data_IF_386270144241
#
_entry.id   IF_386270144241
#
_cell.length_a   1.000
_cell.length_b   1.000
_cell.length_c   1.000
_cell.angle_alpha   90.00
_cell.angle_beta   90.00
_cell.angle_gamma   90.00
#
_symmetry.space_group_name_H-M   'P 1'
#
loop_
_entity.id
_entity.type
_entity.pdbx_description
1 polymer ?
#
# COMPACT_ATOMS: atom_id res chain seq x y z
N UNK A 1 10.74 -16.64 36.86
CA UNK A 1 11.51 -15.08 36.31
C UNK A 1 12.16 -16.43 34.97
N UNK A 2 11.55 -16.25 34.36
CA UNK A 2 11.90 -16.56 32.99
C UNK A 2 12.97 -15.48 31.92
N UNK A 3 14.31 -15.49 31.77
CA UNK A 3 14.38 -15.06 31.07
C UNK A 3 14.14 -15.15 29.55
N UNK A 4 13.11 -14.70 29.23
CA UNK A 4 12.85 -14.55 27.70
C UNK A 4 14.20 -13.75 26.97
N UNK A 5 15.10 -14.33 26.26
CA UNK A 5 16.20 -13.64 25.48
C UNK A 5 15.50 -12.95 24.22
N UNK A 6 15.65 -11.64 24.31
CA UNK A 6 15.41 -10.87 23.85
C UNK A 6 15.99 -11.27 22.01
N UNK A 7 14.84 -11.84 21.22
CA UNK A 7 15.55 -12.32 20.28
C UNK A 7 16.31 -10.84 19.01
N UNK A 8 17.60 -11.10 18.35
CA UNK A 8 18.24 -10.11 17.96
C UNK A 8 17.55 -9.82 17.02
N UNK A 9 17.11 -8.59 16.85
CA UNK A 9 17.12 -7.89 15.80
C UNK A 9 17.58 -8.01 14.65
N UNK A 10 17.03 -9.04 13.73
CA UNK A 10 17.75 -8.92 12.27
C UNK A 10 18.03 -7.80 11.19
N UNK A 11 19.15 -7.69 11.45
CA UNK A 11 20.12 -6.33 10.64
C UNK A 11 20.03 -6.61 9.25
N UNK A 12 19.18 -7.99 8.23
CA UNK A 12 19.26 -8.31 6.93
C UNK A 12 17.86 -7.59 6.52
N UNK A 13 17.18 -6.81 7.31
CA UNK A 13 16.00 -5.79 6.92
C UNK A 13 16.08 -4.28 7.01
N UNK A 14 15.55 -3.51 5.89
CA UNK A 14 15.73 -2.22 5.97
C UNK A 14 14.47 -1.88 6.74
N UNK A 15 14.96 -0.84 7.62
CA UNK A 15 13.91 -0.21 8.67
C UNK A 15 13.94 1.28 8.29
N UNK A 16 12.91 1.84 7.40
CA UNK A 16 12.67 3.65 6.98
C UNK A 16 12.36 3.85 8.48
N UNK A 17 12.89 5.38 8.96
CA UNK A 17 12.06 6.32 9.58
C UNK A 17 11.51 6.99 8.86
N UNK A 18 9.74 7.06 9.17
CA UNK A 18 9.28 8.03 8.50
C UNK A 18 8.27 8.09 9.59
N UNK A 19 8.11 10.01 10.02
CA UNK A 19 6.58 10.35 10.84
C UNK A 19 5.65 10.73 10.58
N UNK A 20 4.32 10.27 10.59
CA UNK A 20 3.53 10.73 10.24
C UNK A 20 2.63 11.75 11.09
N UNK A 21 3.47 12.13 12.31
CA UNK A 21 3.27 12.96 13.03
C UNK A 21 4.22 13.81 13.92
N UNK A 22 4.37 15.04 13.78
CA UNK A 22 5.73 15.80 14.64
C UNK A 22 5.94 15.40 16.14
N UNK A 23 4.42 15.19 16.90
CA UNK A 23 4.47 14.27 18.37
C UNK A 23 4.69 12.88 18.07
N UNK A 24 4.61 11.86 16.94
CA UNK A 24 4.97 10.87 17.22
C UNK A 24 3.50 9.70 17.79
N UNK A 25 2.21 10.68 17.84
CA UNK A 25 1.05 10.03 18.09
C UNK A 25 0.09 9.90 17.08
N UNK A 26 -0.56 9.11 17.12
CA UNK A 26 -2.15 9.04 16.19
C UNK A 26 -2.98 10.07 16.11
N UNK A 27 -2.83 10.66 14.54
CA UNK A 27 -3.43 12.07 14.25
C UNK A 27 -4.97 11.55 14.22
N UNK A 28 -5.24 10.65 14.68
CA UNK A 28 -6.80 10.23 14.86
C UNK A 28 -6.98 9.17 16.07
N UNK A 29 -8.03 9.56 17.15
CA UNK A 29 -8.44 8.57 17.91
C UNK A 29 -9.90 7.89 17.49
N UNK A 30 -10.64 9.59 17.36
CA UNK A 30 -11.76 9.30 17.05
C UNK A 30 -12.03 9.52 15.83
N UNK A 31 -13.52 9.13 15.22
CA UNK A 31 -14.44 9.60 14.14
C UNK A 31 -13.65 11.24 14.17
N UNK A 32 -14.55 11.99 15.12
CA UNK A 32 -14.67 13.31 14.95
C UNK A 32 -12.84 14.02 14.52
N UNK A 33 -11.84 13.49 15.00
CA UNK A 33 -10.71 13.78 14.89
C UNK A 33 -10.53 13.35 13.13
N UNK A 34 -10.98 12.70 12.23
CA UNK A 34 -10.67 12.22 10.87
C UNK A 34 -11.91 13.44 10.24
N UNK A 35 -12.97 13.94 10.82
CA UNK A 35 -13.79 14.76 9.70
C UNK A 35 -14.20 16.00 10.31
N UNK A 36 -14.44 16.37 11.75
CA UNK A 36 -14.23 17.66 12.36
C UNK A 36 -13.18 18.37 12.39
N UNK A 37 -12.13 17.73 13.20
CA UNK A 37 -11.20 18.48 13.95
C UNK A 37 -9.98 17.62 14.04
N UNK A 38 -9.60 18.04 12.95
CA UNK A 38 -8.56 17.21 12.64
C UNK A 38 -7.52 17.99 12.87
N UNK A 39 -6.33 17.46 13.24
CA UNK A 39 -4.91 18.14 14.22
C UNK A 39 -3.84 18.28 12.66
N UNK A 40 -4.18 19.33 12.40
CA UNK A 40 -3.41 19.87 11.10
C UNK A 40 -2.18 20.67 11.65
N UNK A 41 -1.94 20.80 12.73
CA UNK A 41 -0.36 21.56 13.22
C UNK A 41 0.15 20.28 13.82
N UNK A 42 -0.33 19.36 13.67
CA UNK A 42 0.98 17.84 14.32
C UNK A 42 1.41 17.42 12.62
N UNK A 43 0.80 17.72 11.42
CA UNK A 43 1.09 17.22 10.44
C UNK A 43 2.65 17.41 10.22
N UNK A 44 3.30 16.29 9.63
CA UNK A 44 4.74 16.14 9.46
C UNK A 44 5.36 17.10 8.24
N UNK A 45 6.68 17.42 8.37
CA UNK A 45 7.12 18.74 7.62
C UNK A 45 7.57 18.27 6.15
N UNK A 46 7.52 17.10 5.92
CA UNK A 46 6.90 16.40 4.30
C UNK A 46 5.81 17.00 3.55
N UNK A 47 6.05 17.96 3.05
CA UNK A 47 4.61 18.49 2.27
C UNK A 47 3.79 17.50 1.37
N UNK A 48 4.63 16.26 0.59
CA UNK A 48 3.68 15.19 0.31
C UNK A 48 3.49 14.26 1.08
N UNK A 49 3.89 13.67 2.21
CA UNK A 49 3.11 13.01 3.19
C UNK A 49 1.89 13.78 3.42
N UNK A 50 2.19 15.00 4.01
CA UNK A 50 1.45 15.74 4.61
C UNK A 50 -0.01 16.31 4.03
N UNK A 51 0.31 16.16 2.54
CA UNK A 51 -1.17 16.21 1.65
C UNK A 51 -1.47 14.57 1.84
N UNK A 52 -1.16 14.04 1.81
CA UNK A 52 -1.90 12.40 1.47
C UNK A 52 -2.19 12.45 3.04
N UNK A 53 -2.32 12.72 4.00
CA UNK A 53 -2.48 12.57 5.57
C UNK A 53 -4.12 13.65 6.01
N UNK A 54 -3.86 14.44 4.83
CA UNK A 54 -5.06 15.86 5.11
C UNK A 54 -5.91 14.72 4.75
N UNK A 55 -7.32 15.09 5.29
CA UNK A 55 -8.59 14.84 4.92
C UNK A 55 -9.45 15.51 3.30
N UNK A 56 -9.07 16.52 3.06
CA UNK A 56 -8.86 17.14 1.56
C UNK A 56 -8.04 16.52 0.76
N UNK A 57 -6.96 16.52 0.93
CA UNK A 57 -6.07 15.92 0.49
C UNK A 57 -6.26 14.86 -0.27
N UNK A 58 -6.74 13.50 0.30
CA UNK A 58 -7.49 12.20 0.45
C UNK A 58 -8.84 12.30 -0.54
N UNK A 59 -9.53 13.63 0.10
CA UNK A 59 -10.83 13.18 -1.03
C UNK A 59 -10.80 13.80 -2.17
N UNK A 60 -9.70 15.03 -2.62
CA UNK A 60 -9.30 15.36 -3.71
C UNK A 60 -8.83 14.67 -4.57
N UNK A 61 -7.73 13.83 -4.08
CA UNK A 61 -7.28 12.63 -4.59
C UNK A 61 -7.94 11.62 -4.74
N UNK A 62 -8.85 11.05 -4.13
CA UNK A 62 -10.47 10.03 -4.30
C UNK A 62 -10.94 10.40 -5.44
N UNK A 63 -11.53 11.80 -5.78
CA UNK A 63 -12.59 12.71 -6.60
C UNK A 63 -11.49 12.59 -7.74
N UNK A 64 -10.57 13.27 -7.86
CA UNK A 64 -9.38 13.26 -9.37
C UNK A 64 -9.60 11.89 -9.61
N UNK A 65 -9.40 10.44 -9.00
CA UNK A 65 -9.04 9.25 -9.55
C UNK A 65 -10.55 8.82 -10.01
N UNK A 66 -12.24 8.81 -9.32
CA UNK A 66 -13.42 8.69 -9.90
C UNK A 66 -13.50 9.05 -11.32
N UNK A 67 -13.33 10.93 -11.26
CA UNK A 67 -13.67 11.62 -12.22
C UNK A 67 -12.35 11.58 -13.54
N UNK A 68 -11.45 10.76 -13.47
CA UNK A 68 -10.14 10.99 -14.37
C UNK A 68 -10.35 10.68 -15.95
N UNK A 69 -11.57 9.29 -15.63
CA UNK A 69 -11.63 8.86 -17.02
C UNK A 69 -11.54 9.58 -18.09
N UNK A 70 -12.94 10.20 -18.53
CA UNK A 70 -12.68 11.33 -19.96
C UNK A 70 -11.42 12.18 -19.90
N UNK A 71 -11.06 12.21 -19.03
CA UNK A 71 -9.34 13.40 -18.97
C UNK A 71 -8.68 11.66 -19.62
N UNK A 72 -8.25 11.21 -19.23
CA UNK A 72 -7.78 9.81 -19.42
C UNK A 72 -7.99 9.41 -21.20
N UNK A 73 -9.00 9.38 -21.57
CA UNK A 73 -9.69 9.21 -22.99
C UNK A 73 -9.02 10.32 -23.85
N UNK A 74 -8.82 11.67 -23.62
CA UNK A 74 -8.54 12.63 -24.44
C UNK A 74 -7.16 12.71 -24.61
N UNK A 75 -6.18 11.90 -23.86
CA UNK A 75 -4.36 11.94 -24.00
C UNK A 75 -4.38 10.64 -25.48
N UNK A 76 -3.98 11.15 -26.88
CA UNK A 76 -3.24 10.43 -27.52
C UNK A 76 -2.28 9.10 -27.18
N UNK A 77 -2.95 8.24 -26.54
CA UNK A 77 -1.91 7.63 -26.20
C UNK A 77 -2.65 6.21 -27.41
N UNK A 78 -1.23 6.11 -27.89
CA UNK A 78 -1.55 4.38 -28.61
C UNK A 78 -1.34 3.42 -28.07
N UNK A 79 -1.90 2.43 -28.10
CA UNK A 79 -2.06 1.30 -26.86
C UNK A 79 -1.14 -0.01 -27.70
N UNK A 80 -1.08 -0.26 -28.81
CA UNK A 80 -0.65 -0.81 -30.00
C UNK A 80 0.93 -0.69 -29.88
N UNK A 81 1.27 0.76 -29.84
CA UNK A 81 2.63 0.97 -29.68
C UNK A 81 4.10 -0.05 -28.77
N UNK A 82 4.57 -0.33 -29.64
CA UNK A 82 6.16 -0.88 -28.64
C UNK A 82 6.39 -0.04 -27.60
N UNK A 83 6.23 1.30 -27.42
CA UNK A 83 6.81 2.36 -26.66
C UNK A 83 5.93 1.87 -25.29
N UNK A 84 4.34 2.32 -25.45
CA UNK A 84 3.44 1.62 -24.42
C UNK A 84 3.64 0.62 -24.20
N UNK A 85 4.14 -0.80 -24.70
CA UNK A 85 3.88 -1.91 -24.16
C UNK A 85 4.99 -1.97 -23.97
N UNK A 86 6.21 -1.16 -23.33
CA UNK A 86 7.27 -1.20 -22.89
C UNK A 86 7.22 -0.43 -21.69
N UNK A 87 6.24 0.80 -21.61
CA UNK A 87 6.31 1.76 -20.36
C UNK A 87 5.50 0.62 -19.30
N UNK A 88 4.24 0.08 -20.40
CA UNK A 88 3.91 -0.89 -19.02
C UNK A 88 4.11 -1.94 -18.49
N UNK A 89 5.47 -2.67 -19.43
CA UNK A 89 5.84 -3.90 -18.62
C UNK A 89 6.76 -2.99 -17.78
N UNK A 90 7.42 -2.02 -17.74
CA UNK A 90 8.09 -1.27 -16.76
C UNK A 90 7.47 -1.19 -15.44
N UNK A 91 6.19 -0.39 -15.64
CA UNK A 91 5.33 -0.35 -14.72
C UNK A 91 4.96 -1.46 -13.88
N UNK A 92 4.85 -2.89 -14.48
CA UNK A 92 4.36 -3.70 -13.73
C UNK A 92 5.75 -4.39 -13.10
N UNK A 93 6.69 -4.62 -13.40
CA UNK A 93 7.95 -5.02 -13.11
C UNK A 93 8.77 -4.11 -12.06
N UNK A 94 8.30 -2.81 -12.02
CA UNK A 94 8.68 -1.73 -10.75
C UNK A 94 7.47 -2.06 -9.74
N UNK A 95 6.61 -2.30 -9.76
CA UNK A 95 5.49 -2.63 -8.62
C UNK A 95 5.46 -4.31 -8.39
N UNK A 96 5.72 -5.05 -9.14
CA UNK A 96 6.52 -6.51 -8.47
C UNK A 96 7.76 -6.55 -7.33
N UNK A 97 8.62 -5.34 -8.07
CA UNK A 97 9.77 -5.54 -7.08
C UNK A 97 9.67 -4.83 -6.10
N UNK A 98 8.81 -3.54 -6.27
CA UNK A 98 8.63 -2.57 -5.04
C UNK A 98 7.57 -3.58 -4.01
N UNK A 99 6.45 -4.56 -4.23
CA UNK A 99 5.78 -4.94 -3.64
C UNK A 99 6.85 -6.16 -2.89
N UNK A 100 7.05 -6.84 -3.54
CA UNK A 100 8.45 -8.13 -3.32
C UNK A 100 9.44 -7.14 -1.87
N UNK A 101 9.70 -5.98 -2.23
CA UNK A 101 10.21 -5.37 -1.11
C UNK A 101 9.62 -5.44 0.00
N UNK A 102 8.25 -4.94 0.19
CA UNK A 102 7.33 -4.13 1.12
C UNK A 102 7.32 -5.50 1.51
N UNK A 103 6.99 -6.86 0.86
CA UNK A 103 6.22 -7.73 1.40
C UNK A 103 7.39 -8.74 2.69
N UNK A 104 8.86 -8.76 1.88
CA UNK A 104 9.64 -9.00 2.78
C UNK A 104 10.11 -8.43 4.13
N UNK A 105 10.16 -7.09 3.89
CA UNK A 105 10.87 -6.33 4.88
C UNK A 105 9.75 -6.30 6.06
N UNK A 106 8.44 -5.99 5.78
CA UNK A 106 7.22 -6.43 6.90
C UNK A 106 6.88 -7.58 7.10
N UNK A 107 7.00 -8.65 6.68
CA UNK A 107 7.33 -10.35 6.81
C UNK A 107 8.00 -10.57 8.64
N UNK A 108 9.38 -10.11 7.95
CA UNK A 108 10.65 -10.26 8.63
C UNK A 108 10.09 -9.40 9.91
N UNK A 109 9.97 -8.35 10.21
CA UNK A 109 9.17 -7.41 10.94
C UNK A 109 8.42 -7.94 11.73
N UNK A 110 7.51 -8.23 11.44
CA UNK A 110 6.07 -8.66 11.98
C UNK A 110 6.30 -10.19 12.70
N UNK A 111 7.01 -11.58 12.02
CA UNK A 111 7.23 -12.18 12.37
C UNK A 111 8.61 -12.47 13.73
N UNK A 112 9.10 -11.83 13.75
CA UNK A 112 10.06 -10.72 14.57
C UNK A 112 9.62 -10.76 16.14
N UNK A 113 8.75 -9.44 15.60
CA UNK A 113 7.56 -8.86 16.37
C UNK A 113 6.75 -10.32 17.46
N UNK A 114 6.49 -10.89 16.53
CA UNK A 114 5.26 -12.14 17.37
C UNK A 114 6.65 -12.88 17.77
N UNK A 115 7.55 -13.47 17.51
CA UNK A 115 8.45 -14.28 18.46
C UNK A 115 8.80 -13.75 19.95
N UNK A 116 8.80 -12.42 19.04
CA UNK A 116 9.16 -12.21 20.85
C UNK A 116 8.34 -11.83 22.05
N UNK A 117 7.63 -11.06 21.48
CA UNK A 117 6.10 -10.45 22.75
C UNK A 117 4.92 -11.42 22.10
N UNK A 118 4.67 -11.98 21.30
CA UNK A 118 3.42 -12.98 21.13
C UNK A 118 2.41 -12.06 20.62
N UNK A 119 1.33 -13.22 19.90
CA UNK A 119 0.10 -12.59 19.18
C UNK A 119 -0.31 -10.96 19.67
N UNK A 120 -0.49 -10.91 20.63
CA UNK A 120 -1.51 -10.09 21.01
C UNK A 120 -0.84 -8.69 21.02
N UNK A 121 0.20 -8.59 21.56
CA UNK A 121 1.26 -7.48 21.12
C UNK A 121 1.59 -6.95 19.66
N UNK A 122 2.11 -8.21 18.58
CA UNK A 122 1.58 -7.57 17.53
C UNK A 122 0.52 -7.27 16.66
N UNK A 123 -0.78 -7.36 17.41
CA UNK A 123 -1.99 -7.18 16.92
C UNK A 123 -2.91 -6.50 17.25
N UNK A 124 -2.46 -5.79 18.88
CA UNK A 124 -2.94 -4.95 19.52
C UNK A 124 -1.65 -3.40 19.44
N UNK A 125 -0.48 -4.19 19.44
CA UNK A 125 0.61 -3.01 19.94
C UNK A 125 0.33 -2.06 21.02
N UNK A 126 -0.37 -2.35 22.18
CA UNK A 126 -0.45 -1.95 23.28
C UNK A 126 0.32 -0.87 23.69
N UNK A 127 1.93 -1.01 23.47
CA UNK A 127 2.99 -0.44 23.68
C UNK A 127 3.49 0.83 22.54
N UNK A 128 2.69 0.34 21.46
CA UNK A 128 3.69 1.12 19.76
C UNK A 128 5.14 0.51 19.63
N UNK A 129 5.87 -1.01 20.24
CA UNK A 129 6.55 -1.34 19.84
C UNK A 129 6.57 -1.89 18.36
N UNK A 130 5.76 -2.00 17.90
CA UNK A 130 5.70 -2.19 16.59
C UNK A 130 5.41 -1.22 15.49
N UNK A 131 4.66 -0.25 16.10
CA UNK A 131 4.55 1.05 14.81
C UNK A 131 5.56 1.72 14.92
N UNK A 132 6.06 1.91 16.22
CA UNK A 132 7.42 2.69 16.62
C UNK A 132 8.99 2.41 16.29
N UNK A 133 9.04 1.49 17.01
CA UNK A 133 10.21 0.73 17.55
C UNK A 133 10.91 -0.31 16.39
N UNK A 134 9.81 -0.92 15.90
CA UNK A 134 10.30 -1.86 14.76
C UNK A 134 10.48 -1.41 13.38
N UNK A 135 10.12 -0.23 13.37
CA UNK A 135 10.14 0.25 11.87
C UNK A 135 9.09 0.02 10.56
N UNK A 136 7.86 -0.68 11.48
CA UNK A 136 6.52 -1.27 10.56
C UNK A 136 5.63 0.07 9.76
N UNK A 137 5.79 1.05 11.15
CA UNK A 137 4.80 1.92 10.56
C UNK A 137 5.17 2.60 9.48
N UNK A 138 6.55 2.91 9.62
CA UNK A 138 7.08 3.23 8.15
C UNK A 138 7.21 2.54 6.81
N UNK A 139 6.93 1.18 6.85
CA UNK A 139 6.61 0.47 6.03
C UNK A 139 4.98 0.33 5.51
N UNK A 140 3.91 0.51 6.71
CA UNK A 140 2.91 1.32 6.57
C UNK A 140 2.38 2.67 6.08
N UNK A 141 3.34 3.58 6.19
CA UNK A 141 3.12 4.77 5.36
C UNK A 141 3.44 4.52 4.09
N UNK A 142 4.97 3.72 3.79
CA UNK A 142 5.33 3.43 1.93
C UNK A 142 4.05 2.81 1.14
N UNK A 143 3.74 1.76 2.08
CA UNK A 143 2.87 1.03 1.22
C UNK A 143 1.29 1.59 1.45
N UNK A 144 1.10 2.94 1.79
CA UNK A 144 -0.20 3.99 1.74
C UNK A 144 -0.08 4.57 0.66
N UNK A 145 1.18 5.40 0.79
CA UNK A 145 1.69 6.41 -0.32
C UNK A 145 1.07 5.52 -1.84
N UNK A 146 2.12 3.84 -1.70
CA UNK A 146 1.69 3.46 -3.19
C UNK A 146 0.31 3.32 -3.19
N UNK A 147 -0.88 2.82 -2.83
CA UNK A 147 -1.94 2.64 -3.01
C UNK A 147 -2.19 4.03 -4.18
N UNK A 148 -2.30 5.06 -3.97
CA UNK A 148 -2.03 5.86 -5.37
C UNK A 148 -2.12 6.26 -6.42
N UNK A 149 -0.40 5.45 -6.27
CA UNK A 149 0.20 5.18 -8.13
C UNK A 149 -0.40 4.21 -8.60
N UNK A 150 -1.10 2.91 -7.69
CA UNK A 150 -1.71 1.81 -8.23
C UNK A 150 -3.12 2.39 -8.95
N UNK A 151 -3.30 3.95 -8.76
CA UNK A 151 -4.33 4.31 -9.24
C UNK A 151 -3.98 4.24 -11.36
N UNK A 152 -2.89 4.36 -11.81
CA UNK A 152 -2.38 4.43 -13.14
C UNK A 152 -2.79 2.96 -13.64
N UNK A 153 -2.75 1.73 -12.92
CA UNK A 153 -3.80 0.76 -13.43
C UNK A 153 -4.89 0.70 -14.30
N UNK A 154 -5.90 1.29 -13.15
CA UNK A 154 -7.21 2.29 -14.12
C UNK A 154 -6.75 2.96 -15.39
N UNK A 155 -6.01 3.44 -15.26
CA UNK A 155 -5.47 4.37 -16.09
C UNK A 155 -4.99 3.83 -17.52
N UNK A 156 -4.68 2.67 -17.60
CA UNK A 156 -3.46 1.57 -18.04
C UNK A 156 -4.62 1.16 -19.15
N UNK A 157 -5.70 0.50 -18.19
CA UNK A 157 -7.01 -0.23 -18.88
C UNK A 157 -7.61 1.03 -19.52
N UNK A 158 -8.06 2.01 -19.33
CA UNK A 158 -8.80 3.09 -20.52
C UNK A 158 -7.82 3.68 -21.30
N UNK A 159 -6.44 3.73 -21.55
CA UNK A 159 -5.65 3.67 -22.57
C UNK A 159 -5.25 2.18 -23.26
N UNK A 160 -5.79 1.15 -22.73
CA UNK A 160 -6.01 -0.40 -23.95
C UNK A 160 -7.30 -0.35 -24.03
N UNK A 161 -8.27 1.22 -23.93
CA UNK A 161 -9.80 0.93 -24.55
C UNK A 161 -10.59 -0.33 -23.81
N UNK A 162 -10.07 -0.67 -22.88
CA UNK A 162 -10.42 -1.49 -21.66
C UNK A 162 -11.89 -0.72 -20.43
N UNK A 163 -12.93 -0.88 -20.14
CA UNK A 163 -13.81 -0.45 -19.37
C UNK A 163 -13.31 -1.18 -17.75
N UNK A 164 -12.35 -0.41 -16.99
CA UNK A 164 -12.12 -0.73 -15.68
C UNK A 164 -13.76 -1.66 -15.09
N UNK A 165 -13.01 -2.64 -14.40
CA UNK A 165 -14.41 -3.12 -13.69
C UNK A 165 -15.03 -2.32 -12.43
N UNK A 166 -16.13 -2.92 -11.70
CA UNK A 166 -16.47 -2.43 -10.73
C UNK A 166 -15.43 -2.45 -9.43
N UNK A 167 -15.29 -3.73 -9.42
CA UNK A 167 -14.25 -4.25 -8.39
C UNK A 167 -12.98 -3.68 -8.32
N UNK A 168 -12.40 -3.43 -9.57
CA UNK A 168 -11.15 -2.63 -9.37
C UNK A 168 -11.34 -1.32 -8.79
N UNK A 169 -12.48 -0.21 -9.47
CA UNK A 169 -12.46 0.97 -9.19
C UNK A 169 -12.69 1.36 -7.61
N UNK A 170 -13.74 0.21 -7.05
CA UNK A 170 -14.03 -0.09 -5.58
C UNK A 170 -12.93 -0.78 -4.78
N UNK A 171 -11.87 -1.34 -5.20
CA UNK A 171 -10.88 -1.88 -4.39
C UNK A 171 -9.84 -0.65 -4.32
N UNK A 172 -9.74 0.19 -5.44
CA UNK A 172 -8.64 0.68 -5.15
C UNK A 172 -8.73 2.29 -4.68
N UNK A 173 -10.38 2.63 -4.75
CA UNK A 173 -10.68 3.48 -4.03
C UNK A 173 -10.66 2.88 -2.71
N UNK A 174 -11.37 1.94 -1.86
CA UNK A 174 -11.69 1.34 -0.83
C UNK A 174 -10.26 1.03 0.04
N UNK A 175 -9.39 0.52 -0.89
CA UNK A 175 -8.02 0.45 -0.09
C UNK A 175 -7.39 1.65 0.17
N UNK A 176 -7.08 2.55 -0.59
CA UNK A 176 -6.86 3.71 -0.06
C UNK A 176 -7.29 4.52 0.24
N UNK A 177 -8.49 4.48 1.06
CA UNK A 177 -9.40 4.95 2.11
C UNK A 177 -8.87 4.66 3.03
N UNK A 178 -8.92 2.80 3.09
CA UNK A 178 -8.87 2.13 4.96
C UNK A 178 -7.32 2.18 5.02
N UNK A 179 -6.52 2.47 4.20
CA UNK A 179 -5.38 2.72 4.34
C UNK A 179 -4.85 4.17 5.28
N UNK A 180 -5.32 5.33 4.49
CA UNK A 180 -5.52 6.93 5.07
C UNK A 180 -5.72 6.42 6.41
N UNK A 181 -7.41 6.38 7.10
CA UNK A 181 -7.75 5.97 8.27
C UNK A 181 -6.39 5.02 9.00
N UNK A 182 -6.22 4.02 8.55
CA UNK A 182 -5.54 3.04 9.41
C UNK A 182 -3.96 4.00 9.66
N UNK A 183 -3.27 4.51 9.01
CA UNK A 183 -1.76 5.49 9.05
C UNK A 183 -2.39 6.35 10.56
N UNK A 184 -3.70 7.02 9.80
CA UNK A 184 -3.90 7.91 10.98
C UNK A 184 -3.62 7.84 12.55
N UNK A 185 -4.68 6.63 12.43
CA UNK A 185 -5.02 5.95 13.50
C UNK A 185 -3.60 5.05 13.90
N UNK A 186 -2.29 4.91 13.51
CA UNK A 186 -1.17 4.40 13.81
C UNK A 186 -1.85 2.26 14.35
N UNK A 187 -2.39 2.34 13.47
CA UNK A 187 -3.42 0.90 13.73
C UNK A 187 -2.37 -0.21 13.32
N UNK A 188 -2.12 -1.15 14.27
CA UNK A 188 -1.36 -2.40 14.16
C UNK A 188 -2.16 -3.70 13.29
N UNK A 189 -3.52 -3.50 13.23
CA UNK A 189 -3.96 -4.46 12.46
C UNK A 189 -3.38 -4.29 10.95
N UNK A 190 -2.89 -3.40 10.43
CA UNK A 190 -2.34 -2.66 9.28
C UNK A 190 -1.36 -3.97 9.02
N UNK A 191 -0.52 -4.64 10.00
CA UNK A 191 0.26 -5.63 9.70
C UNK A 191 -0.47 -6.81 8.89
N UNK A 192 -1.59 -7.10 8.73
CA UNK A 192 -2.29 -8.33 7.70
C UNK A 192 -2.14 -7.78 6.81
N UNK A 193 -2.65 -6.04 6.66
CA UNK A 193 -3.09 -5.19 5.45
C UNK A 193 -2.02 -5.35 4.62
N UNK A 194 -1.08 -4.77 4.75
CA UNK A 194 0.27 -4.63 4.34
C UNK A 194 0.86 -5.68 3.70
N UNK A 195 1.47 -6.56 4.79
CA UNK A 195 2.18 -7.81 4.25
C UNK A 195 1.52 -8.92 3.72
N UNK A 196 -0.05 -9.52 3.27
CA UNK A 196 -0.61 -10.04 2.80
C UNK A 196 -0.83 -9.57 1.43
N UNK A 197 -1.09 -7.94 1.32
CA UNK A 197 -1.73 -7.24 0.35
C UNK A 197 -0.29 -7.08 -0.71
N UNK A 198 0.85 -6.80 -0.59
CA UNK A 198 2.18 -6.77 -0.85
C UNK A 198 2.56 -7.91 -1.09
N UNK A 199 2.51 -8.88 -0.84
CA UNK A 199 2.51 -10.66 -1.32
C UNK A 199 2.22 -11.14 -2.26
N UNK A 200 0.84 -10.64 -2.44
CA UNK A 200 -0.42 -11.36 -3.14
C UNK A 200 0.22 -9.96 -4.67
N UNK A 201 0.42 -8.81 -4.41
CA UNK A 201 0.69 -7.74 -5.79
C UNK A 201 2.06 -8.19 -5.85
N UNK A 202 3.40 -8.78 -5.45
CA UNK A 202 4.04 -9.35 -5.81
C UNK A 202 3.88 -10.74 -7.03
N UNK A 203 3.05 -11.48 -6.48
CA UNK A 203 2.86 -12.28 -7.85
C UNK A 203 1.83 -11.40 -8.76
N UNK A 204 0.94 -10.83 -8.73
CA UNK A 204 0.27 -10.19 -9.92
C UNK A 204 0.86 -9.83 -10.50
N UNK A 205 1.55 -8.51 -9.99
CA UNK A 205 2.41 -8.15 -10.84
C UNK A 205 3.10 -8.50 -11.84
N UNK A 206 4.27 -9.53 -11.28
CA UNK A 206 4.56 -10.47 -11.77
C UNK A 206 4.15 -11.17 -12.57
N UNK A 207 2.64 -11.45 -12.75
CA UNK A 207 1.93 -12.38 -13.88
C UNK A 207 1.44 -10.96 -15.11
N UNK A 208 1.15 -9.75 -14.69
CA UNK A 208 1.13 -8.93 -15.40
C UNK A 208 2.32 -8.46 -16.26
N UNK A 209 3.44 -8.72 -15.90
CA UNK A 209 4.86 -8.39 -16.37
C UNK A 209 4.87 -9.53 -17.54
N UNK A 210 4.52 -10.43 -17.21
CA UNK A 210 4.97 -11.35 -17.80
C UNK A 210 4.03 -11.84 -19.39
N UNK A 211 2.61 -11.25 -18.55
CA UNK A 211 1.54 -11.17 -19.61
C UNK A 211 1.67 -10.09 -20.63
N UNK A 212 2.73 -9.22 -20.57
CA UNK A 212 3.10 -7.55 -21.23
C UNK A 212 4.49 -8.18 -22.11
N UNK A 213 4.95 -9.04 -21.77
CA UNK A 213 6.53 -9.06 -22.54
C UNK A 213 5.86 -10.80 -23.34
N UNK A 214 5.43 -11.66 -23.11
CA UNK A 214 5.03 -13.11 -23.59
C UNK A 214 3.55 -13.00 -23.05
N UNK A 215 2.57 -12.81 -24.36
CA UNK A 215 1.11 -12.53 -24.04
C UNK A 215 0.39 -14.02 -24.48
N UNK A 216 1.26 -15.25 -24.89
CA UNK A 216 0.95 -16.18 -25.30
C UNK A 216 1.17 -17.31 -24.49
N UNK A 217 2.43 -16.75 -23.45
CA UNK A 217 2.71 -17.48 -22.50
C UNK A 217 1.33 -17.92 -21.41
N UNK A 218 0.70 -19.56 -21.47
CA UNK A 218 -0.50 -19.41 -20.19
C UNK A 218 0.25 -19.78 -18.95
N UNK A 219 -0.44 -19.16 -17.73
CA UNK A 219 -0.03 -19.37 -16.72
C UNK A 219 -1.51 -19.73 -15.53
N UNK A 220 -1.26 -21.42 -15.83
CA UNK A 220 -2.57 -22.35 -15.40
C UNK A 220 -3.00 -21.55 -13.19
N UNK A 221 -2.13 -20.67 -12.97
CA UNK A 221 -2.17 -19.89 -11.47
C UNK A 221 -3.00 -19.28 -11.59
N UNK A 222 -3.06 -18.67 -12.66
CA UNK A 222 -3.87 -17.35 -12.74
C UNK A 222 -5.14 -17.07 -11.97
N UNK A 223 -6.02 -18.47 -12.39
CA UNK A 223 -7.22 -18.28 -11.63
C UNK A 223 -7.27 -18.14 -10.30
N UNK A 224 -6.26 -18.74 -9.31
CA UNK A 224 -5.86 -18.44 -7.62
C UNK A 224 -5.48 -17.45 -7.58
N UNK A 225 -4.88 -16.71 -8.51
CA UNK A 225 -4.47 -15.35 -7.94
C UNK A 225 -5.73 -14.41 -7.75
N UNK A 226 -6.48 -14.46 -8.78
CA UNK A 226 -8.10 -13.56 -8.48
C UNK A 226 -8.96 -13.98 -7.33
N UNK A 227 -8.85 -15.45 -6.77
CA UNK A 227 -9.49 -16.08 -5.46
C UNK A 227 -8.75 -14.85 -4.49
N UNK A 228 -7.39 -15.04 -4.52
CA UNK A 228 -6.72 -14.88 -3.53
C UNK A 228 -6.72 -12.78 -3.83
N UNK A 229 -6.73 -12.29 -4.30
CA UNK A 229 -7.12 -10.96 -3.99
C UNK A 229 -8.69 -10.52 -3.33
N UNK A 230 -9.13 -11.72 -3.80
CA UNK A 230 -10.93 -11.31 -2.84
C UNK A 230 -11.20 -11.89 -1.63
N UNK A 231 -10.36 -13.10 -1.40
CA UNK A 231 -10.21 -13.47 0.16
C UNK A 231 -9.15 -13.24 1.07
#
# INVERSE_FOLDING_TARGET
MSYAGHIPISTNVWRPEIHESLDDKPLATTISDIFIDFPYDRLPSNAYLAWFLRPEGVACTLIFYLVSKPIMKMLPIAPKSTAFRNCVAIHNISLAIFSGIVAWNSAVINVQHFLEYGLFDTYCDPNGTLWHDSGFGAWAVIFYISKYYEFVDTWILVWKQKQPSFLQVYHHTGVAFCMWIGVLSQSSWLVFAVTLNAFIHTLMYTYFFIKTVSPTTQIKAAKHLTVAQIT
#
